data_IF_441723595222
#
_entry.id   IF_441723595222
#
_cell.length_a   1.000
_cell.length_b   1.000
_cell.length_c   1.000
_cell.angle_alpha   90.00
_cell.angle_beta   90.00
_cell.angle_gamma   90.00
#
_symmetry.space_group_name_H-M   'P 1'
#
loop_
_entity.id
_entity.type
_entity.pdbx_description
1 polymer ?
#
# COMPACT_ATOMS: atom_id res chain seq x y z
N UNK A 1 51.10 -28.18 33.62
CA UNK A 1 49.94 -27.81 33.64
C UNK A 1 49.20 -28.27 34.70
N UNK A 2 48.82 -26.72 35.60
CA UNK A 2 48.59 -27.42 37.16
C UNK A 2 46.99 -27.20 37.51
N UNK A 3 46.57 -27.70 38.13
CA UNK A 3 45.05 -28.31 38.31
C UNK A 3 44.15 -26.94 38.30
N UNK A 4 45.22 -25.74 38.81
CA UNK A 4 44.40 -24.58 38.90
C UNK A 4 43.88 -24.13 37.95
N UNK A 5 44.92 -24.49 36.66
CA UNK A 5 44.32 -23.87 35.23
C UNK A 5 43.44 -24.22 34.67
N UNK A 6 43.72 -26.51 35.33
CA UNK A 6 42.36 -26.76 34.30
C UNK A 6 41.28 -26.73 35.15
N UNK A 7 40.98 -25.99 36.79
CA UNK A 7 39.92 -25.80 36.90
C UNK A 7 39.23 -24.51 36.53
N UNK A 8 40.17 -23.80 35.74
CA UNK A 8 39.46 -22.10 35.76
C UNK A 8 39.02 -22.53 33.96
N UNK A 9 39.95 -23.28 33.07
CA UNK A 9 39.18 -23.72 31.73
C UNK A 9 37.84 -24.23 31.95
N UNK A 10 38.09 -25.46 32.67
CA UNK A 10 36.29 -25.72 32.90
C UNK A 10 35.13 -25.39 33.31
N UNK A 11 35.53 -24.16 34.20
CA UNK A 11 34.47 -23.19 34.75
C UNK A 11 34.30 -22.33 33.56
N UNK A 12 35.23 -21.78 32.63
CA UNK A 12 34.77 -20.80 31.57
C UNK A 12 34.23 -21.43 30.35
N UNK A 13 34.52 -22.66 30.12
CA UNK A 13 33.61 -23.65 29.29
C UNK A 13 32.26 -23.99 29.91
N UNK A 14 31.89 -23.90 31.17
CA UNK A 14 30.43 -24.00 31.87
C UNK A 14 29.78 -22.71 31.46
N UNK A 15 30.52 -21.73 31.83
CA UNK A 15 30.03 -20.40 31.62
C UNK A 15 29.51 -20.07 30.19
N UNK A 16 30.22 -20.60 29.43
CA UNK A 16 30.03 -20.44 28.09
C UNK A 16 28.79 -20.77 27.16
N UNK A 17 28.92 -21.95 27.81
CA UNK A 17 27.90 -22.98 27.66
C UNK A 17 26.28 -23.07 28.43
N UNK A 18 26.31 -22.25 29.51
CA UNK A 18 25.28 -21.60 30.02
C UNK A 18 24.89 -20.46 29.15
N UNK A 19 25.86 -19.41 29.12
CA UNK A 19 25.72 -17.96 28.12
C UNK A 19 24.78 -18.76 26.78
N UNK A 20 25.24 -19.26 26.12
CA UNK A 20 24.51 -20.00 24.68
C UNK A 20 23.08 -20.28 25.01
N UNK A 21 23.07 -21.04 25.96
CA UNK A 21 21.86 -22.43 26.29
C UNK A 21 21.04 -20.60 26.47
N UNK A 22 21.06 -19.69 27.04
CA UNK A 22 19.99 -18.91 27.41
C UNK A 22 20.02 -17.98 26.55
N UNK A 23 20.64 -17.73 25.58
CA UNK A 23 20.86 -17.03 23.97
C UNK A 23 19.80 -17.47 23.18
N UNK A 24 19.65 -18.67 22.83
CA UNK A 24 19.04 -19.66 22.35
C UNK A 24 18.15 -19.93 22.70
N UNK A 25 17.26 -19.64 24.31
CA UNK A 25 16.15 -19.88 25.02
C UNK A 25 15.54 -18.66 24.23
N UNK A 26 15.98 -17.28 24.73
CA UNK A 26 15.47 -15.98 24.16
C UNK A 26 14.87 -16.19 23.18
N UNK A 27 15.81 -16.40 22.01
CA UNK A 27 15.97 -16.38 20.76
C UNK A 27 14.39 -17.71 20.59
N UNK A 28 14.27 -18.72 20.83
CA UNK A 28 13.26 -19.10 20.60
C UNK A 28 11.57 -18.79 20.91
N UNK A 29 11.88 -18.04 22.28
CA UNK A 29 10.65 -17.32 22.79
C UNK A 29 10.03 -16.08 22.05
N UNK A 30 11.04 -15.60 21.61
CA UNK A 30 10.96 -14.12 20.42
C UNK A 30 10.66 -14.87 18.85
N UNK A 31 10.81 -16.08 18.69
CA UNK A 31 10.19 -16.43 17.54
C UNK A 31 8.56 -16.77 17.78
N UNK A 32 8.78 -17.74 18.57
CA UNK A 32 7.43 -17.52 18.78
C UNK A 32 6.43 -16.74 19.04
N UNK A 33 6.68 -15.41 20.26
CA UNK A 33 5.99 -14.58 19.81
C UNK A 33 5.65 -13.77 19.03
N UNK A 34 6.51 -13.60 17.57
CA UNK A 34 6.56 -13.66 16.57
C UNK A 34 5.61 -14.39 15.85
N UNK A 35 4.99 -15.45 15.83
CA UNK A 35 4.62 -16.23 15.45
C UNK A 35 3.20 -16.09 15.87
N UNK A 36 2.97 -15.79 17.16
CA UNK A 36 1.58 -15.72 18.11
C UNK A 36 1.42 -13.92 17.46
N UNK A 37 1.93 -13.28 17.03
CA UNK A 37 1.63 -12.14 16.99
C UNK A 37 0.97 -11.98 15.01
N UNK A 38 2.05 -12.66 14.45
CA UNK A 38 1.36 -13.00 12.79
C UNK A 38 0.10 -13.24 12.70
N UNK A 39 -0.22 -14.98 13.62
CA UNK A 39 -1.12 -15.91 13.54
C UNK A 39 -2.46 -14.64 14.28
N UNK A 40 -2.49 -14.01 14.93
CA UNK A 40 -3.09 -12.72 15.86
C UNK A 40 -3.90 -11.38 14.27
N UNK A 41 -5.06 -11.80 13.52
CA UNK A 41 -5.64 -11.23 12.85
C UNK A 41 -5.59 -9.58 13.25
N UNK A 42 -4.76 -8.92 12.64
CA UNK A 42 -5.10 -7.29 13.20
C UNK A 42 -6.39 -6.51 12.69
N UNK A 43 -7.26 -6.17 13.55
CA UNK A 43 -8.63 -6.00 12.72
C UNK A 43 -8.38 -4.99 11.67
N UNK A 44 -9.05 -4.79 10.52
CA UNK A 44 -9.52 -4.12 9.68
C UNK A 44 -9.18 -2.62 10.11
N UNK A 45 -8.13 -2.50 9.21
CA UNK A 45 -7.96 -0.77 9.66
C UNK A 45 -9.49 0.36 9.49
N UNK A 46 -10.00 1.05 10.32
CA UNK A 46 -10.98 1.23 10.49
C UNK A 46 -11.27 2.40 8.67
N UNK A 47 -11.97 2.01 8.01
CA UNK A 47 -12.65 2.92 6.37
C UNK A 47 -12.40 4.40 6.69
N UNK A 48 -10.89 4.88 6.16
CA UNK A 48 -10.66 6.03 6.33
C UNK A 48 -11.79 6.62 5.41
N UNK A 49 -12.66 7.55 5.83
CA UNK A 49 -13.69 8.03 5.20
C UNK A 49 -13.04 9.16 4.37
N UNK A 50 -12.28 8.95 3.42
CA UNK A 50 -11.16 9.68 2.19
C UNK A 50 -12.05 10.89 2.05
N UNK A 51 -13.07 12.27 2.70
CA UNK A 51 -13.34 12.90 2.19
C UNK A 51 -12.86 13.70 0.83
N UNK A 52 -13.31 12.63 -0.23
CA UNK A 52 -12.74 13.14 -1.13
C UNK A 52 -13.57 14.90 -2.00
N UNK A 53 -12.35 15.63 -2.26
CA UNK A 53 -13.27 16.64 -2.70
C UNK A 53 -14.43 16.35 -3.56
N UNK A 54 -15.62 17.06 -3.20
CA UNK A 54 -17.01 16.75 -4.10
C UNK A 54 -16.65 17.72 -5.09
N UNK A 55 -15.73 17.39 -6.30
CA UNK A 55 -15.75 18.22 -7.49
C UNK A 55 -16.64 17.82 -8.68
N UNK A 56 -17.12 18.83 -9.24
CA UNK A 56 -18.60 18.64 -10.01
C UNK A 56 -17.83 17.66 -10.83
N UNK A 57 -19.02 17.08 -11.93
CA UNK A 57 -19.00 16.41 -13.34
C UNK A 57 -18.29 17.62 -14.34
N UNK A 58 -17.77 16.66 -15.63
CA UNK A 58 -17.73 17.70 -16.38
C UNK A 58 -18.90 17.89 -17.59
N UNK A 59 -19.10 19.00 -17.96
CA UNK A 59 -19.68 19.30 -18.76
C UNK A 59 -20.18 18.55 -20.25
N UNK A 60 -21.00 18.25 -21.05
CA UNK A 60 -21.19 17.12 -22.54
C UNK A 60 -20.52 18.19 -22.97
N UNK A 61 -19.78 17.96 -23.83
CA UNK A 61 -19.01 18.27 -25.03
C UNK A 61 -19.89 18.11 -26.47
N UNK A 62 -19.72 18.93 -27.51
CA UNK A 62 -20.52 18.39 -28.80
C UNK A 62 -19.29 18.56 -30.00
N UNK A 63 -18.07 18.47 -29.52
CA UNK A 63 -16.85 18.28 -30.70
C UNK A 63 -16.68 19.86 -31.08
N UNK A 64 -16.90 20.59 -30.53
CA UNK A 64 -16.47 22.01 -30.64
C UNK A 64 -14.90 22.09 -30.32
N UNK A 65 -14.07 22.90 -31.66
CA UNK A 65 -12.83 23.05 -31.12
C UNK A 65 -12.46 24.55 -30.32
N UNK A 66 -10.75 24.50 -30.27
CA UNK A 66 -10.96 25.89 -29.52
C UNK A 66 -10.38 25.37 -27.88
N UNK A 67 -11.06 27.04 -27.49
CA UNK A 67 -11.16 27.10 -25.92
C UNK A 67 -11.99 26.47 -24.96
N UNK A 68 -13.42 25.64 -26.34
CA UNK A 68 -14.43 24.99 -25.42
C UNK A 68 -14.05 23.14 -25.15
N UNK A 69 -12.60 22.52 -26.03
CA UNK A 69 -12.49 21.60 -26.17
C UNK A 69 -10.83 21.71 -25.67
N UNK A 70 -10.48 22.47 -25.05
CA UNK A 70 -9.89 22.83 -23.97
C UNK A 70 -10.02 22.75 -22.28
N UNK A 71 -11.22 23.77 -22.87
CA UNK A 71 -11.86 23.46 -20.96
C UNK A 71 -12.72 21.97 -20.89
N UNK A 72 -13.04 21.24 -21.65
CA UNK A 72 -13.93 19.82 -21.35
C UNK A 72 -12.29 18.92 -20.86
N UNK A 73 -11.47 19.29 -21.59
CA UNK A 73 -10.11 18.34 -21.83
C UNK A 73 -9.89 18.54 -19.94
N UNK A 74 -9.38 19.92 -19.85
CA UNK A 74 -9.38 20.48 -18.13
C UNK A 74 -10.47 19.88 -17.20
N UNK A 75 -11.64 19.86 -17.59
CA UNK A 75 -12.97 19.08 -16.46
C UNK A 75 -12.54 17.73 -16.29
N UNK A 76 -12.50 16.86 -17.50
CA UNK A 76 -12.29 15.71 -17.63
C UNK A 76 -10.74 15.34 -16.84
N UNK A 77 -10.33 15.87 -17.20
CA UNK A 77 -8.52 15.93 -16.23
C UNK A 77 -8.43 15.53 -14.94
N UNK A 78 -9.42 16.41 -14.49
CA UNK A 78 -9.37 17.12 -13.38
C UNK A 78 -9.94 16.09 -12.30
N UNK A 79 -11.52 15.77 -13.22
CA UNK A 79 -12.38 14.21 -12.69
C UNK A 79 -11.43 13.22 -12.54
N UNK A 80 -10.61 12.55 -13.36
CA UNK A 80 -10.06 11.55 -13.29
C UNK A 80 -8.82 11.57 -12.35
N UNK A 81 -8.75 12.43 -12.32
CA UNK A 81 -7.01 12.60 -11.26
C UNK A 81 -7.62 12.92 -9.86
N UNK A 82 -8.70 13.06 -9.71
CA UNK A 82 -9.50 12.89 -8.12
C UNK A 82 -10.27 11.77 -7.88
N UNK A 83 -10.57 10.88 -8.92
CA UNK A 83 -11.41 9.34 -9.02
C UNK A 83 -10.48 8.49 -9.61
N UNK A 84 -9.15 8.85 -9.30
CA UNK A 84 -8.31 7.45 -10.02
C UNK A 84 -8.90 6.36 -9.97
N UNK A 85 -9.23 6.07 -8.58
CA UNK A 85 -9.76 4.58 -8.38
C UNK A 85 -10.90 4.22 -8.69
N UNK A 86 -11.99 5.17 -10.04
CA UNK A 86 -12.75 4.52 -10.72
C UNK A 86 -12.11 4.31 -12.11
N UNK A 87 -11.17 4.61 -12.16
CA UNK A 87 -10.59 4.54 -13.82
C UNK A 87 -9.24 3.83 -13.68
N UNK A 88 -9.06 2.27 -13.81
CA UNK A 88 -8.04 1.80 -13.32
C UNK A 88 -7.46 1.39 -14.71
N UNK A 89 -8.03 1.82 -15.67
CA UNK A 89 -7.68 1.36 -17.33
C UNK A 89 -8.12 2.13 -18.22
N UNK A 90 -7.10 2.74 -19.11
CA UNK A 90 -7.40 3.28 -20.48
C UNK A 90 -8.60 3.37 -21.03
N UNK A 91 -9.57 1.91 -21.20
CA UNK A 91 -10.90 1.91 -21.79
C UNK A 91 -11.61 2.20 -20.78
N UNK A 92 -11.67 2.79 -19.14
CA UNK A 92 -12.52 2.94 -18.44
C UNK A 92 -12.50 4.49 -18.41
N UNK A 93 -11.32 5.33 -19.12
CA UNK A 93 -11.10 6.49 -19.33
C UNK A 93 -12.03 7.13 -20.33
N UNK A 94 -11.58 6.02 -21.44
CA UNK A 94 -12.23 6.31 -23.02
C UNK A 94 -13.66 6.17 -22.57
N UNK A 95 -14.13 5.08 -21.97
CA UNK A 95 -15.72 5.03 -22.04
C UNK A 95 -16.06 6.43 -21.36
N UNK A 96 -15.77 6.50 -20.26
CA UNK A 96 -16.24 8.18 -19.28
C UNK A 96 -16.12 9.19 -20.37
N UNK A 97 -14.88 9.11 -21.06
CA UNK A 97 -15.03 10.47 -21.87
C UNK A 97 -15.93 10.46 -22.71
N UNK A 98 -16.38 9.02 -23.69
CA UNK A 98 -17.56 8.89 -24.64
C UNK A 98 -18.66 9.36 -24.42
N UNK A 99 -19.05 8.65 -22.60
CA UNK A 99 -20.72 9.29 -22.64
C UNK A 99 -20.46 10.37 -22.31
N UNK A 100 -19.38 11.81 -22.03
CA UNK A 100 -20.08 12.74 -22.06
C UNK A 100 -19.40 13.70 -23.32
N UNK A 101 -19.30 12.91 -24.49
CA UNK A 101 -19.78 13.40 -25.93
C UNK A 101 -21.14 13.68 -26.06
N UNK A 102 -21.04 14.34 -26.72
CA UNK A 102 -22.61 14.63 -27.49
C UNK A 102 -22.94 15.72 -28.84
N UNK A 103 -23.06 15.07 -29.86
CA UNK A 103 -22.79 15.50 -30.97
C UNK A 103 -22.73 14.45 -32.22
N UNK A 104 -23.28 15.41 -33.20
CA UNK A 104 -23.75 14.90 -34.86
C UNK A 104 -22.24 13.93 -35.28
N UNK A 105 -21.22 14.29 -34.70
CA UNK A 105 -19.17 14.38 -35.43
C UNK A 105 -19.20 13.07 -34.26
N UNK A 106 -19.51 12.67 -33.55
CA UNK A 106 -19.68 10.94 -33.22
C UNK A 106 -20.07 10.12 -34.22
N UNK A 107 -19.44 9.64 -35.43
CA UNK A 107 -19.33 8.90 -36.39
C UNK A 107 -17.76 7.96 -36.25
N UNK A 108 -18.15 6.77 -35.07
CA UNK A 108 -17.31 5.95 -35.13
C UNK A 108 -16.93 5.21 -36.50
#
# INVERSE_FOLDING_TARGET
>A
MDASEAAKLRQQLADIAKKANNEEEKHRQAETKLEDALRTPNPPPPPTATKTPKIAQPNKFNGEHGAVAETFARQVGIYMTVNKHLFPTDTTQILFMSLYMTGPRLKL
#
